data_IF_892404403814
#
_entry.id   IF_892404403814
#
_cell.length_a   1.000
_cell.length_b   1.000
_cell.length_c   1.000
_cell.angle_alpha   90.00
_cell.angle_beta   90.00
_cell.angle_gamma   90.00
#
_symmetry.space_group_name_H-M   'P 1'
#
loop_
_entity.id
_entity.type
_entity.pdbx_description
1 polymer ?
#
# COMPACT_ATOMS: atom_id res chain seq x y z
N UNK A 1 5.35 -12.90 -41.18
CA UNK A 1 4.28 -13.96 -41.18
C UNK A 1 2.73 -12.94 -40.30
N UNK A 2 2.05 -13.00 -40.48
CA UNK A 2 0.71 -12.03 -39.61
C UNK A 2 0.82 -13.35 -38.74
N UNK A 3 0.90 -12.45 -37.52
CA UNK A 3 0.24 -13.19 -36.21
C UNK A 3 -1.15 -13.61 -35.90
N UNK A 4 -1.70 -14.42 -35.74
CA UNK A 4 -3.26 -14.55 -35.34
C UNK A 4 -3.31 -13.63 -34.39
N UNK A 5 -4.55 -12.86 -34.67
CA UNK A 5 -4.94 -11.81 -33.78
C UNK A 5 -6.29 -12.49 -32.92
N UNK A 6 -7.16 -12.35 -31.55
CA UNK A 6 -8.15 -13.08 -30.89
C UNK A 6 -8.66 -12.08 -30.13
N UNK A 7 -10.03 -12.60 -30.02
CA UNK A 7 -11.05 -11.25 -29.15
C UNK A 7 -10.97 -11.40 -27.64
N UNK A 8 -9.58 -10.28 -26.44
CA UNK A 8 -9.05 -11.09 -25.41
C UNK A 8 -10.69 -10.74 -24.54
N UNK A 9 -11.20 -11.60 -23.86
CA UNK A 9 -11.96 -11.10 -22.71
C UNK A 9 -10.91 -10.30 -21.72
N UNK A 10 -11.79 -9.11 -20.93
CA UNK A 10 -11.88 -8.36 -19.90
C UNK A 10 -10.77 -9.06 -19.08
N UNK A 11 -10.02 -8.43 -18.08
CA UNK A 11 -9.61 -8.96 -16.96
C UNK A 11 -8.90 -10.56 -17.09
N UNK A 12 -8.58 -10.78 -18.83
CA UNK A 12 -7.80 -12.48 -18.53
C UNK A 12 -6.38 -12.85 -17.78
N UNK A 13 -6.20 -11.90 -17.98
CA UNK A 13 -4.66 -11.50 -17.01
C UNK A 13 -4.56 -12.14 -15.47
N UNK A 14 -5.54 -11.44 -15.13
CA UNK A 14 -6.04 -12.08 -13.54
C UNK A 14 -6.79 -13.21 -13.55
N UNK A 15 -7.35 -14.07 -14.17
CA UNK A 15 -8.34 -14.97 -14.11
C UNK A 15 -7.41 -16.22 -12.90
N UNK A 16 -6.13 -16.49 -13.57
CA UNK A 16 -5.41 -18.36 -12.86
C UNK A 16 -4.68 -17.65 -11.80
N UNK A 17 -4.78 -16.40 -11.07
CA UNK A 17 -3.56 -16.15 -10.06
C UNK A 17 -3.66 -17.17 -8.88
N UNK A 18 -2.47 -17.19 -8.58
CA UNK A 18 -2.05 -18.16 -7.56
C UNK A 18 -2.73 -17.50 -6.58
N UNK A 19 -3.71 -17.53 -5.31
CA UNK A 19 -4.59 -16.85 -4.43
C UNK A 19 -3.52 -16.78 -3.16
N UNK A 20 -2.61 -17.57 -3.16
CA UNK A 20 -1.60 -17.10 -1.79
C UNK A 20 -0.37 -16.55 -1.92
N UNK A 21 -0.14 -15.82 -2.83
CA UNK A 21 0.58 -14.95 -3.59
C UNK A 21 0.27 -13.60 -3.24
N UNK A 22 1.37 -12.42 -2.73
CA UNK A 22 1.20 -11.07 -2.02
C UNK A 22 0.38 -10.66 -3.23
N UNK A 23 -0.14 -9.16 -2.53
CA UNK A 23 -0.88 -8.29 -2.91
C UNK A 23 -0.54 -7.37 -4.21
N UNK A 24 0.92 -7.04 -4.65
CA UNK A 24 2.11 -6.97 -5.32
C UNK A 24 2.11 -8.23 -6.59
N UNK A 25 2.37 -9.32 -5.70
CA UNK A 25 2.24 -10.61 -6.74
C UNK A 25 1.26 -10.21 -7.74
N UNK A 26 0.36 -10.84 -7.31
CA UNK A 26 -0.85 -10.51 -7.92
C UNK A 26 -1.09 -9.59 -9.08
N UNK A 27 -1.25 -8.52 -8.46
CA UNK A 27 -0.86 -7.10 -9.37
C UNK A 27 0.01 -7.42 -10.55
N UNK A 28 1.30 -7.20 -10.04
CA UNK A 28 2.34 -6.87 -11.21
C UNK A 28 2.61 -8.70 -12.44
N UNK A 29 1.73 -9.28 -11.54
CA UNK A 29 1.80 -10.98 -12.48
C UNK A 29 0.28 -10.30 -13.49
N UNK A 30 -1.11 -9.90 -12.89
CA UNK A 30 -2.40 -9.82 -13.68
C UNK A 30 -1.77 -9.03 -14.75
N UNK A 31 -1.06 -7.83 -14.34
CA UNK A 31 -0.93 -6.76 -15.44
C UNK A 31 0.29 -7.07 -16.51
N UNK A 32 1.01 -8.04 -16.07
CA UNK A 32 1.99 -8.66 -16.68
C UNK A 32 1.16 -9.36 -18.02
N UNK A 33 0.44 -10.03 -17.74
CA UNK A 33 -0.57 -10.78 -18.42
C UNK A 33 -1.25 -10.39 -19.14
N UNK A 34 -1.78 -9.25 -18.62
CA UNK A 34 -2.43 -8.41 -19.65
C UNK A 34 -1.97 -7.85 -20.72
N UNK A 35 -0.69 -7.01 -20.39
CA UNK A 35 0.64 -6.84 -21.09
C UNK A 35 0.22 -8.01 -22.57
N UNK A 36 0.67 -8.85 -21.84
CA UNK A 36 1.20 -10.16 -23.19
C UNK A 36 -0.11 -10.22 -24.07
N UNK A 37 -0.99 -10.82 -23.52
CA UNK A 37 -2.37 -10.54 -24.09
C UNK A 37 -2.62 -9.68 -25.12
N UNK A 38 -2.04 -8.45 -24.70
CA UNK A 38 -2.52 -7.36 -26.19
C UNK A 38 -1.64 -7.42 -27.22
N UNK A 39 -0.60 -8.18 -27.13
CA UNK A 39 0.02 -8.60 -28.34
C UNK A 39 -0.48 -9.41 -29.30
N UNK A 40 -1.17 -10.26 -28.84
CA UNK A 40 -2.13 -10.95 -29.85
C UNK A 40 -3.93 -10.25 -30.49
N UNK A 41 -3.91 -9.15 -29.58
CA UNK A 41 -5.33 -8.62 -29.47
C UNK A 41 -5.98 -7.92 -30.67
N UNK A 42 -7.31 -8.56 -31.22
CA UNK A 42 -7.81 -7.77 -32.48
C UNK A 42 -8.26 -6.52 -32.09
N UNK A 43 -8.24 -5.47 -31.12
CA UNK A 43 -8.26 -4.55 -30.67
C UNK A 43 -7.13 -3.46 -30.71
N UNK A 44 -6.01 -4.50 -30.53
CA UNK A 44 -4.52 -3.86 -30.80
C UNK A 44 -4.50 -3.70 -32.11
N UNK A 45 -4.77 -4.69 -33.24
CA UNK A 45 -4.60 -4.87 -34.74
C UNK A 45 -5.65 -4.17 -35.38
N UNK A 46 -6.95 -4.04 -34.62
CA UNK A 46 -7.63 -2.51 -35.23
C UNK A 46 -6.93 -0.99 -35.02
N UNK A 47 -6.43 -0.94 -33.76
CA UNK A 47 -6.05 0.14 -33.36
C UNK A 47 -5.04 0.71 -34.66
N UNK A 48 -3.95 0.03 -35.10
CA UNK A 48 -2.98 0.19 -35.91
C UNK A 48 -2.92 0.36 -36.86
N UNK A 49 -4.45 -0.49 -37.71
CA UNK A 49 -4.83 -0.22 -39.11
C UNK A 49 -5.48 1.06 -39.11
N UNK A 50 -5.33 1.61 -38.28
CA UNK A 50 -6.86 3.24 -38.37
C UNK A 50 -6.17 4.56 -38.23
N UNK A 51 -6.64 5.53 -38.99
CA UNK A 51 -6.21 6.62 -38.64
C UNK A 51 -5.47 7.14 -37.18
N UNK A 52 -4.93 8.31 -37.43
CA UNK A 52 -4.60 8.87 -36.21
C UNK A 52 -5.48 9.24 -35.24
N UNK A 53 -6.35 9.79 -35.90
CA UNK A 53 -7.86 10.46 -35.09
C UNK A 53 -8.79 9.14 -34.32
N UNK A 54 -8.83 7.99 -35.32
CA UNK A 54 -9.44 6.89 -34.59
C UNK A 54 -8.41 5.93 -33.39
N UNK A 55 -7.51 5.85 -33.95
CA UNK A 55 -6.09 5.43 -32.87
C UNK A 55 -6.85 5.89 -31.43
N UNK A 56 -6.71 7.50 -31.36
CA UNK A 56 -7.11 8.30 -30.38
C UNK A 56 -8.37 7.96 -29.76
N UNK A 57 -9.52 7.91 -30.58
CA UNK A 57 -10.59 7.28 -29.79
C UNK A 57 -11.07 6.15 -29.59
N UNK A 58 -10.12 5.49 -30.04
CA UNK A 58 -10.12 3.59 -29.96
C UNK A 58 -9.73 3.66 -28.61
N UNK A 59 -8.07 3.94 -28.63
CA UNK A 59 -7.73 4.13 -26.82
C UNK A 59 -8.16 4.72 -25.90
N UNK A 60 -9.12 5.34 -25.90
CA UNK A 60 -9.69 5.95 -25.24
C UNK A 60 -11.03 5.26 -24.95
N UNK A 61 -11.61 4.67 -25.76
CA UNK A 61 -12.60 3.81 -24.85
C UNK A 61 -12.23 2.50 -24.66
N UNK A 62 -11.16 1.72 -25.19
CA UNK A 62 -10.74 0.91 -24.28
C UNK A 62 -10.21 1.18 -22.82
N UNK A 63 -9.44 2.44 -22.65
CA UNK A 63 -9.00 2.69 -21.38
C UNK A 63 -10.07 3.25 -20.24
N UNK A 64 -11.27 3.68 -20.96
CA UNK A 64 -12.33 4.68 -20.03
C UNK A 64 -12.75 3.82 -18.84
N UNK A 65 -13.45 4.58 -17.83
CA UNK A 65 -13.59 3.83 -16.65
C UNK A 65 -14.58 2.31 -16.74
N UNK A 66 -14.34 1.47 -16.33
CA UNK A 66 -14.67 0.21 -16.45
C UNK A 66 -14.64 -0.79 -17.79
N UNK A 67 -14.03 -0.13 -18.81
CA UNK A 67 -13.67 -0.69 -20.31
C UNK A 67 -12.31 -1.98 -20.16
N UNK A 68 -12.29 -2.61 -21.46
CA UNK A 68 -11.30 -3.92 -21.47
C UNK A 68 -10.18 -3.55 -20.89
N UNK A 69 -9.53 -2.29 -20.62
CA UNK A 69 -8.06 -1.84 -20.55
C UNK A 69 -7.98 -1.38 -19.29
N UNK A 70 -9.27 -1.31 -18.53
CA UNK A 70 -9.48 -0.44 -17.32
C UNK A 70 -9.32 -1.69 -16.11
N UNK A 71 -7.72 -1.63 -15.52
CA UNK A 71 -7.61 -2.88 -15.12
C UNK A 71 -7.88 -2.36 -13.38
N UNK A 72 -8.59 -1.06 -13.11
CA UNK A 72 -8.69 -0.56 -11.39
C UNK A 72 -9.90 -1.55 -10.59
N UNK A 73 -10.68 -1.94 -11.12
CA UNK A 73 -11.64 -2.95 -11.02
C UNK A 73 -11.29 -4.37 -10.42
N UNK A 74 -10.79 -5.04 -11.58
CA UNK A 74 -9.94 -6.54 -10.70
C UNK A 74 -8.83 -6.38 -10.16
N UNK A 75 -8.15 -5.42 -9.98
CA UNK A 75 -7.03 -4.77 -8.65
C UNK A 75 -8.28 -4.67 -7.45
N UNK A 76 -9.05 -4.34 -7.04
CA UNK A 76 -9.10 -4.04 -5.72
C UNK A 76 -10.22 -5.38 -5.28
N UNK A 77 -9.93 -6.55 -6.07
CA UNK A 77 -10.76 -7.51 -5.44
C UNK A 77 -9.54 -8.00 -5.61
N UNK A 78 -8.57 -7.70 -5.63
CA UNK A 78 -6.98 -9.04 -5.75
C UNK A 78 -6.26 -8.37 -4.73
N UNK A 79 -6.21 -7.03 -4.15
CA UNK A 79 -5.08 -6.41 -3.67
C UNK A 79 -6.01 -6.25 -1.87
N UNK A 80 -5.14 -5.59 -0.92
CA UNK A 80 -5.85 -5.12 0.60
C UNK A 80 -6.17 -3.69 0.11
N UNK A 81 -7.13 -3.53 1.39
CA UNK A 81 -7.73 -1.88 0.99
C UNK A 81 -7.20 -1.78 2.49
N UNK A 82 -7.39 -0.41 2.47
CA UNK A 82 -6.19 0.74 3.80
C UNK A 82 -7.21 1.67 4.06
N UNK A 83 -8.10 2.14 4.96
CA UNK A 83 -8.24 3.63 5.12
C UNK A 83 -6.88 4.50 5.40
N UNK A 84 -7.09 5.98 4.72
CA UNK A 84 -6.07 6.87 4.83
C UNK A 84 -6.38 7.56 6.14
N UNK A 85 -5.98 7.68 7.09
CA UNK A 85 -5.36 8.65 8.61
C UNK A 85 -6.01 10.13 8.33
N UNK A 86 -5.74 10.89 7.32
CA UNK A 86 -5.48 11.78 7.28
C UNK A 86 -6.51 12.81 6.50
N UNK A 87 -6.86 11.96 4.89
CA UNK A 87 -7.76 11.99 3.97
C UNK A 87 -8.84 11.72 4.05
N UNK A 88 -9.65 12.33 3.52
CA UNK A 88 -11.24 12.13 3.46
C UNK A 88 -11.97 12.09 2.32
N UNK A 89 -13.02 11.18 2.12
CA UNK A 89 -13.51 11.23 0.83
C UNK A 89 -14.76 12.13 0.51
N UNK A 90 -15.30 12.17 -0.47
CA UNK A 90 -16.39 13.34 -0.54
C UNK A 90 -17.31 13.25 0.58
N UNK A 91 -17.85 12.57 0.88
CA UNK A 91 -18.77 12.14 2.15
C UNK A 91 -18.26 12.81 3.62
N UNK A 92 -16.60 12.91 3.88
CA UNK A 92 -15.97 13.53 5.03
C UNK A 92 -16.02 12.01 5.69
N UNK A 93 -15.75 11.22 4.91
CA UNK A 93 -15.47 9.88 5.97
C UNK A 93 -13.89 9.63 5.66
N UNK A 94 -13.41 8.26 6.52
CA UNK A 94 -11.67 8.12 6.29
C UNK A 94 -11.73 7.77 3.94
N UNK A 95 -10.70 8.31 3.46
CA UNK A 95 -10.08 7.74 2.15
C UNK A 95 -10.12 6.37 2.40
N UNK A 96 -10.25 5.72 1.17
CA UNK A 96 -10.01 3.89 1.33
C UNK A 96 -9.08 4.21 0.18
N UNK A 97 -7.85 3.84 0.42
CA UNK A 97 -6.97 3.30 -0.68
C UNK A 97 -6.89 2.41 -0.80
N UNK A 98 -6.62 1.45 -1.96
CA UNK A 98 -6.05 0.07 -2.37
C UNK A 98 -4.40 0.24 -3.31
N UNK A 99 -3.94 -0.56 -2.72
CA UNK A 99 -2.17 -0.28 -3.22
C UNK A 99 -1.59 -1.86 -2.65
N UNK A 100 -0.28 -2.01 -3.34
CA UNK A 100 0.54 -2.82 -2.77
C UNK A 100 1.89 -2.45 -2.35
N UNK A 101 2.60 -3.09 -1.15
CA UNK A 101 3.43 -2.86 -1.11
C UNK A 101 4.90 -3.33 -1.88
N UNK A 102 5.73 -2.53 -2.43
CA UNK A 102 6.55 -2.94 -4.03
C UNK A 102 7.98 -4.07 -2.67
N UNK A 103 7.94 -4.77 -3.03
CA UNK A 103 9.27 -5.75 -2.16
C UNK A 103 10.23 -4.84 -2.05
N UNK A 104 11.01 -4.53 -0.82
CA UNK A 104 12.21 -4.19 -0.54
C UNK A 104 12.04 -2.65 -0.66
N UNK A 105 10.12 -1.97 -0.70
CA UNK A 105 9.92 -0.79 0.13
C UNK A 105 9.14 -0.46 0.99
N UNK A 106 9.59 -0.76 2.06
CA UNK A 106 8.04 -0.95 3.38
C UNK A 106 7.79 0.32 3.85
N UNK A 107 8.24 1.16 3.01
CA UNK A 107 7.93 3.08 3.67
C UNK A 107 7.15 3.28 2.83
N UNK A 108 6.23 2.67 1.82
CA UNK A 108 5.25 3.41 0.67
C UNK A 108 4.40 1.95 0.41
N UNK A 109 2.65 2.28 0.48
CA UNK A 109 1.77 2.03 -0.09
C UNK A 109 1.64 2.42 -1.48
N UNK A 110 2.08 1.59 -2.95
CA UNK A 110 1.88 2.16 -4.22
C UNK A 110 0.33 1.74 -4.23
N UNK A 111 -0.42 3.10 -4.70
CA UNK A 111 -2.04 3.01 -5.28
C UNK A 111 -1.75 1.94 -6.53
N UNK A 112 -2.86 1.19 -6.27
CA UNK A 112 -2.92 0.25 -7.16
C UNK A 112 -3.37 0.83 -8.91
N UNK A 113 -4.04 2.28 -8.69
CA UNK A 113 -3.91 3.42 -10.35
C UNK A 113 -3.06 2.77 -11.00
N UNK A 114 -1.82 2.98 -10.54
CA UNK A 114 -0.52 3.03 -11.26
C UNK A 114 -0.06 1.87 -12.15
N UNK A 115 -1.03 0.73 -11.63
CA UNK A 115 -0.97 -0.60 -11.96
C UNK A 115 -1.08 -0.75 -13.89
N UNK A 116 -2.74 -0.06 -13.78
CA UNK A 116 -3.69 0.01 -14.88
C UNK A 116 -2.88 1.04 -15.86
N UNK A 117 -1.92 1.91 -15.04
CA UNK A 117 -1.72 3.08 -16.16
C UNK A 117 -0.83 2.83 -16.49
N UNK A 118 0.41 2.31 -16.35
CA UNK A 118 1.80 1.50 -16.95
C UNK A 118 1.01 0.35 -17.21
N UNK A 119 0.09 -0.26 -17.06
CA UNK A 119 -0.57 -0.95 -18.69
C UNK A 119 -1.24 -0.16 -20.13
N UNK A 120 -1.65 1.64 -19.88
CA UNK A 120 -2.25 1.93 -20.53
C UNK A 120 -0.74 2.41 -21.52
N UNK A 121 0.12 2.88 -21.08
CA UNK A 121 1.05 3.59 -21.43
C UNK A 121 1.93 2.20 -22.59
N UNK A 122 1.99 1.34 -22.06
CA UNK A 122 2.43 -0.05 -22.79
C UNK A 122 1.82 -0.34 -24.23
N UNK A 123 0.45 -0.87 -23.49
CA UNK A 123 -0.55 -1.25 -24.56
C UNK A 123 -0.72 0.14 -25.68
N UNK A 124 -0.96 1.24 -25.18
CA UNK A 124 -1.04 2.30 -26.51
C UNK A 124 0.50 2.48 -27.17
N UNK A 125 1.42 2.60 -26.61
CA UNK A 125 2.70 2.37 -27.64
C UNK A 125 2.75 0.96 -28.71
N UNK A 126 2.31 -0.57 -27.82
CA UNK A 126 2.28 -1.63 -29.00
C UNK A 126 0.85 -1.21 -30.25
N UNK A 127 0.31 -0.33 -29.53
CA UNK A 127 -1.04 0.11 -30.70
C UNK A 127 -0.49 1.18 -31.57
N UNK A 128 0.45 1.90 -31.79
CA UNK A 128 1.17 2.88 -32.44
C UNK A 128 0.37 4.42 -31.74
N UNK A 129 -0.16 4.76 -31.02
CA UNK A 129 -1.05 5.21 -30.71
C UNK A 129 -0.05 6.88 -30.31
N UNK A 130 0.80 6.19 -29.37
CA UNK A 130 1.78 7.43 -28.86
C UNK A 130 3.16 7.08 -29.50
N UNK A 131 3.59 8.30 -30.71
CA UNK A 131 4.54 8.27 -31.59
C UNK A 131 5.76 9.30 -30.99
N UNK A 132 6.52 9.69 -31.75
CA UNK A 132 8.10 10.12 -31.03
C UNK A 132 8.25 11.18 -30.76
N UNK A 133 6.83 12.08 -31.10
CA UNK A 133 6.63 13.39 -30.98
C UNK A 133 5.90 14.59 -30.18
N UNK A 134 5.02 13.21 -29.30
CA UNK A 134 3.86 13.87 -28.23
C UNK A 134 4.43 13.83 -26.66
N UNK A 135 5.15 15.13 -26.25
CA UNK A 135 4.38 15.89 -25.00
C UNK A 135 3.06 14.68 -24.78
N UNK A 136 2.97 13.80 -24.38
CA UNK A 136 1.69 13.72 -23.37
C UNK A 136 1.00 14.48 -22.78
N UNK A 137 1.44 15.28 -21.75
CA UNK A 137 0.90 15.76 -20.71
C UNK A 137 0.20 17.07 -21.71
N UNK A 138 1.04 17.82 -22.77
CA UNK A 138 0.38 18.84 -23.31
C UNK A 138 -0.82 18.24 -24.22
N UNK A 139 -0.95 16.81 -24.58
CA UNK A 139 -1.62 16.75 -25.70
C UNK A 139 -3.02 16.12 -24.66
N UNK A 140 -2.43 15.65 -23.40
CA UNK A 140 -4.32 15.44 -22.64
C UNK A 140 -4.20 16.54 -22.42
N UNK A 141 -3.77 17.76 -22.09
CA UNK A 141 -4.45 19.24 -22.04
C UNK A 141 -5.42 19.74 -22.98
N UNK A 142 -4.58 19.54 -24.80
CA UNK A 142 -5.51 20.15 -25.55
C UNK A 142 -6.67 19.11 -26.40
N UNK A 143 -6.74 18.13 -25.97
CA UNK A 143 -7.94 17.55 -26.07
C UNK A 143 -9.03 17.92 -25.30
N UNK A 144 -9.05 18.47 -24.46
CA UNK A 144 -10.06 18.97 -23.26
C UNK A 144 -10.93 20.11 -23.71
N UNK A 145 -10.89 20.22 -25.59
CA UNK A 145 -12.40 20.82 -25.89
C UNK A 145 -13.42 19.78 -25.45
N UNK A 146 -13.43 18.72 -24.63
CA UNK A 146 -14.40 17.63 -24.35
C UNK A 146 -14.06 16.49 -23.68
N UNK A 147 -14.08 16.81 -22.36
CA UNK A 147 -13.72 15.95 -21.73
C UNK A 147 -12.59 14.21 -21.25
N UNK A 148 -11.25 14.98 -21.21
CA UNK A 148 -10.42 14.58 -20.78
C UNK A 148 -9.57 14.17 -19.33
N UNK A 149 -10.54 15.92 -18.70
CA UNK A 149 -10.24 15.60 -17.46
C UNK A 149 -10.82 15.06 -16.33
N UNK A 150 -11.69 13.95 -17.04
CA UNK A 150 -12.39 13.07 -16.09
C UNK A 150 -11.80 11.34 -16.09
N UNK A 151 -11.05 11.19 -16.57
CA UNK A 151 -10.31 9.78 -17.07
C UNK A 151 -9.16 9.35 -16.26
N UNK A 152 -8.34 10.57 -16.28
CA UNK A 152 -6.49 10.34 -15.81
C UNK A 152 -6.66 11.88 -14.78
N UNK A 153 -6.79 11.12 -13.29
CA UNK A 153 -6.53 11.62 -12.22
C UNK A 153 -5.30 12.27 -12.08
N UNK A 154 -4.94 13.41 -11.10
CA UNK A 154 -4.40 14.31 -10.49
C UNK A 154 -3.22 14.32 -11.39
N UNK A 155 -2.65 15.56 -12.07
CA UNK A 155 -2.15 15.88 -13.22
C UNK A 155 -0.21 15.78 -12.70
N UNK A 156 0.61 15.10 -12.31
CA UNK A 156 1.80 14.86 -12.74
C UNK A 156 2.03 13.18 -12.60
N UNK A 157 1.80 12.41 -11.28
CA UNK A 157 2.05 11.34 -10.66
C UNK A 157 1.23 10.31 -11.39
N UNK A 158 0.28 10.41 -12.00
CA UNK A 158 -0.50 9.48 -13.08
C UNK A 158 0.00 9.43 -14.51
N UNK A 159 0.35 10.43 -15.18
CA UNK A 159 1.69 10.54 -15.88
C UNK A 159 2.90 9.76 -16.14
N UNK A 160 3.51 9.98 -14.79
CA UNK A 160 4.64 8.59 -14.52
C UNK A 160 4.47 7.39 -14.84
N UNK A 161 3.09 6.96 -14.41
CA UNK A 161 3.35 5.63 -14.22
C UNK A 161 2.72 5.15 -16.15
N UNK A 162 1.79 5.94 -16.59
CA UNK A 162 1.44 6.15 -17.99
C UNK A 162 3.20 5.99 -18.53
N UNK A 163 3.90 6.82 -18.53
CA UNK A 163 5.32 7.37 -19.43
C UNK A 163 6.22 6.08 -18.94
N UNK A 164 6.28 5.52 -17.27
CA UNK A 164 6.81 4.17 -17.00
C UNK A 164 6.31 2.99 -18.27
N UNK A 165 4.54 3.01 -18.48
CA UNK A 165 4.82 1.84 -19.62
C UNK A 165 5.07 1.90 -21.03
N UNK A 166 5.28 2.86 -21.55
CA UNK A 166 5.58 3.19 -22.74
C UNK A 166 7.10 3.27 -22.69
N UNK A 167 8.33 3.71 -21.81
CA UNK A 167 9.59 3.07 -21.36
C UNK A 167 9.49 1.73 -21.38
N UNK A 168 8.51 0.72 -21.11
CA UNK A 168 8.82 -0.32 -21.21
C UNK A 168 9.08 -0.83 -22.34
N UNK A 169 7.55 -0.63 -23.50
CA UNK A 169 7.67 -1.06 -24.02
C UNK A 169 8.72 -0.51 -25.53
N UNK A 170 9.10 0.88 -25.25
CA UNK A 170 9.90 1.09 -26.19
C UNK A 170 11.56 0.60 -25.88
N UNK A 171 11.36 0.26 -24.70
CA UNK A 171 13.24 -0.40 -24.21
C UNK A 171 13.00 -2.17 -24.97
N UNK A 172 11.80 -2.73 -24.12
CA UNK A 172 11.37 -4.58 -24.56
C UNK A 172 10.84 -4.64 -25.31
N UNK A 173 9.81 -4.01 -25.92
CA UNK A 173 8.85 -4.27 -27.11
C UNK A 173 7.99 -5.65 -26.81
N UNK A 174 7.95 -6.39 -27.26
CA UNK A 174 7.18 -7.65 -27.12
C UNK A 174 7.92 -8.27 -25.99
N UNK A 175 9.45 -8.44 -25.97
CA UNK A 175 10.32 -9.52 -25.46
C UNK A 175 10.23 -9.10 -24.20
N UNK A 176 9.16 -7.84 -23.37
CA UNK A 176 9.23 -7.32 -21.85
C UNK A 176 9.40 -8.44 -21.14
N UNK A 177 9.94 -9.02 -20.31
CA UNK A 177 9.99 -10.13 -19.43
C UNK A 177 9.29 -9.55 -17.62
N UNK A 178 8.80 -10.55 -17.08
CA UNK A 178 8.23 -10.38 -15.53
C UNK A 178 8.67 -9.58 -14.99
N UNK A 179 10.07 -9.74 -14.69
CA UNK A 179 11.47 -9.03 -14.00
C UNK A 179 11.72 -8.38 -14.32
N UNK A 180 11.63 -7.52 -15.64
CA UNK A 180 11.65 -6.07 -16.44
C UNK A 180 10.90 -5.49 -16.10
N UNK A 181 10.08 -5.86 -16.11
CA UNK A 181 8.12 -4.86 -15.50
C UNK A 181 8.79 -4.95 -13.50
N UNK A 182 9.08 -6.02 -13.04
CA UNK A 182 9.35 -5.91 -11.27
C UNK A 182 10.45 -4.87 -11.25
N UNK A 183 11.81 -4.70 -12.05
CA UNK A 183 12.85 -3.96 -11.96
C UNK A 183 12.35 -2.72 -12.04
N UNK A 184 11.96 -2.17 -13.74
CA UNK A 184 11.38 -1.17 -13.80
C UNK A 184 10.59 -0.30 -13.16
N UNK A 185 9.99 -0.66 -12.43
CA UNK A 185 8.85 -0.15 -11.50
C UNK A 185 9.57 0.20 -10.30
N UNK A 186 10.56 -0.99 -9.71
CA UNK A 186 11.21 -0.56 -8.32
C UNK A 186 12.08 0.40 -9.00
N UNK A 187 12.94 0.86 -9.76
CA UNK A 187 13.48 1.47 -10.09
C UNK A 187 13.27 3.21 -10.24
N UNK A 188 12.33 3.20 -10.73
CA UNK A 188 10.61 4.30 -10.80
C UNK A 188 10.07 4.54 -9.80
N UNK A 189 9.93 4.22 -8.83
CA UNK A 189 8.87 4.03 -7.65
C UNK A 189 8.91 5.54 -6.95
N UNK A 190 9.89 6.43 -6.68
CA UNK A 190 9.76 7.44 -6.37
C UNK A 190 8.89 8.03 -6.86
N UNK A 191 8.85 7.97 -8.30
CA UNK A 191 8.04 8.51 -8.92
C UNK A 191 6.52 8.44 -9.17
N UNK A 192 5.57 7.29 -8.68
CA UNK A 192 4.85 6.84 -8.77
C UNK A 192 3.91 7.00 -7.37
N UNK A 193 2.51 6.72 -7.50
CA UNK A 193 1.38 7.35 -6.72
C UNK A 193 1.37 6.29 -6.05
N UNK A 194 2.17 7.12 -4.57
CA UNK A 194 2.09 6.15 -3.33
C UNK A 194 1.68 6.85 -1.87
N UNK A 195 1.44 6.32 -0.86
CA UNK A 195 0.95 6.50 0.44
C UNK A 195 2.14 6.56 1.00
N UNK A 196 2.36 6.94 2.82
CA UNK A 196 3.35 6.82 3.51
C UNK A 196 2.39 6.07 4.36
N UNK A 197 2.99 4.32 4.43
CA UNK A 197 2.49 3.32 5.62
C UNK A 197 2.40 3.78 7.15
N UNK A 198 2.78 4.59 7.61
CA UNK A 198 2.73 5.06 8.71
C UNK A 198 1.03 5.74 9.30
N UNK A 199 0.65 6.12 7.39
CA UNK A 199 -0.77 6.83 7.54
C UNK A 199 -1.96 6.31 7.43
N UNK A 200 -1.68 4.63 7.04
CA UNK A 200 -2.50 3.91 6.66
C UNK A 200 -3.02 3.35 7.95
N UNK A 201 -4.14 2.71 7.80
CA UNK A 201 -4.60 1.43 8.43
C UNK A 201 -5.03 0.38 7.24
N UNK A 202 -5.06 -0.87 7.41
CA UNK A 202 -5.68 -1.86 6.57
C UNK A 202 -6.87 -2.12 7.38
N UNK A 203 -7.92 -2.25 6.38
CA UNK A 203 -9.48 -2.67 6.72
C UNK A 203 -9.56 -4.08 7.09
N UNK A 204 -8.95 -4.70 6.83
CA UNK A 204 -8.93 -6.04 7.18
C UNK A 204 -7.54 -6.61 7.19
N UNK A 205 -7.25 -7.02 8.36
CA UNK A 205 -5.94 -7.98 8.55
C UNK A 205 -6.16 -9.61 8.15
N UNK A 206 -5.53 -10.31 7.58
CA UNK A 206 -5.49 -11.53 7.22
C UNK A 206 -4.19 -12.01 7.90
N UNK A 207 -4.37 -12.44 9.20
CA UNK A 207 -3.62 -13.12 10.28
C UNK A 207 -2.87 -14.03 9.41
N UNK A 208 -1.33 -14.02 9.06
CA UNK A 208 -0.23 -14.60 8.71
C UNK A 208 0.59 -15.16 10.16
N UNK A 209 1.42 -16.40 10.04
CA UNK A 209 2.35 -17.08 10.26
C UNK A 209 3.05 -15.67 11.11
N UNK A 210 3.50 -15.99 12.87
CA UNK A 210 4.15 -14.91 13.42
C UNK A 210 3.34 -13.49 13.56
N UNK A 211 2.44 -13.68 13.19
CA UNK A 211 1.32 -12.38 13.68
C UNK A 211 0.96 -12.35 15.32
N UNK A 212 0.78 -11.05 16.01
CA UNK A 212 0.62 -10.68 17.00
C UNK A 212 -0.19 -9.53 17.29
N UNK A 213 -1.36 -9.70 17.72
CA UNK A 213 -1.88 -8.12 18.19
C UNK A 213 -0.93 -7.17 18.04
N UNK A 214 0.07 -7.05 18.63
CA UNK A 214 0.73 -5.86 18.97
C UNK A 214 1.94 -5.81 17.80
N UNK A 215 2.18 -6.49 17.09
CA UNK A 215 3.17 -5.78 15.54
C UNK A 215 1.87 -5.68 14.70
N UNK A 216 0.86 -6.15 14.37
CA UNK A 216 -0.01 -5.56 14.05
C UNK A 216 -0.51 -4.15 13.93
N UNK A 217 -0.80 -3.73 15.09
CA UNK A 217 -0.95 -2.74 15.67
C UNK A 217 0.24 -2.06 15.00
N UNK A 218 1.29 -2.26 15.78
CA UNK A 218 2.81 -1.32 15.07
C UNK A 218 2.63 -0.86 13.62
N UNK A 219 2.57 -2.14 12.83
CA UNK A 219 2.68 -1.56 11.40
C UNK A 219 1.40 -1.29 10.91
N UNK A 220 0.27 -1.02 11.48
CA UNK A 220 -1.11 -0.49 11.53
C UNK A 220 -0.72 1.75 11.97
N UNK A 221 -0.01 1.51 12.92
CA UNK A 221 0.54 2.80 13.78
C UNK A 221 -0.93 3.29 14.70
N UNK A 222 -1.19 2.31 15.46
CA UNK A 222 -2.36 2.59 16.48
C UNK A 222 -2.15 1.29 17.43
N UNK A 223 -2.53 1.73 18.92
CA UNK A 223 -3.19 1.08 19.93
C UNK A 223 -3.42 -0.67 19.60
N UNK A 224 -2.93 -1.65 20.56
CA UNK A 224 -3.60 -2.74 20.32
C UNK A 224 -4.87 -2.85 21.04
N UNK A 225 -5.38 -1.89 22.13
CA UNK A 225 -6.55 -2.53 22.20
C UNK A 225 -7.78 -1.85 21.59
N UNK A 226 -7.28 -0.88 20.34
CA UNK A 226 -8.31 -0.58 19.70
C UNK A 226 -8.38 -1.70 18.30
N UNK A 227 -7.94 -2.47 18.04
CA UNK A 227 -7.83 -3.83 17.06
C UNK A 227 -8.83 -4.67 18.15
N UNK A 228 -8.58 -4.97 19.53
CA UNK A 228 -9.35 -5.84 20.36
C UNK A 228 -10.75 -5.86 20.40
N UNK A 229 -10.74 -4.25 20.30
CA UNK A 229 -12.31 -3.58 20.40
C UNK A 229 -13.46 -4.05 19.67
N UNK A 230 -12.67 -3.89 18.03
CA UNK A 230 -12.93 -4.24 16.90
C UNK A 230 -13.30 -5.68 16.59
N UNK A 231 -12.81 -6.59 17.68
CA UNK A 231 -12.53 -7.95 17.55
C UNK A 231 -12.83 -8.88 18.92
N UNK A 232 -14.10 -8.46 20.03
CA UNK A 232 -14.54 -8.80 21.35
C UNK A 232 -14.89 -10.68 21.26
N UNK A 233 -14.89 -10.99 19.73
CA UNK A 233 -14.82 -12.63 19.62
C UNK A 233 -13.33 -13.44 20.34
N UNK A 234 -12.55 -12.29 19.76
CA UNK A 234 -11.00 -12.86 20.52
C UNK A 234 -11.09 -13.54 22.20
N UNK A 235 -11.13 -14.78 22.14
CA UNK A 235 -10.93 -15.30 23.69
C UNK A 235 -9.26 -15.34 24.01
N UNK A 236 -8.64 -15.55 23.31
CA UNK A 236 -7.11 -15.53 23.66
C UNK A 236 -6.35 -14.95 21.92
N UNK A 237 -5.60 -13.97 22.61
CA UNK A 237 -4.88 -13.16 22.44
C UNK A 237 -3.68 -13.43 21.96
N UNK A 238 -3.60 -14.55 22.39
CA UNK A 238 -2.00 -15.08 22.49
C UNK A 238 -1.42 -16.19 21.50
N UNK A 239 -2.92 -16.48 21.01
CA UNK A 239 -3.17 -17.95 19.92
C UNK A 239 -3.97 -16.99 18.79
N UNK A 240 -3.29 -16.57 18.04
CA UNK A 240 -4.20 -15.63 16.48
C UNK A 240 -3.90 -16.90 15.67
N UNK A 241 -4.95 -17.29 15.24
CA UNK A 241 -5.41 -18.39 13.93
C UNK A 241 -4.72 -17.74 12.41
N UNK A 242 -3.74 -18.59 12.26
CA UNK A 242 -3.81 -17.84 10.63
C UNK A 242 -4.65 -18.22 9.68
N UNK A 243 -5.04 -17.39 8.96
CA UNK A 243 -6.17 -17.01 8.02
C UNK A 243 -7.20 -16.07 8.72
N UNK A 244 -7.16 -15.97 9.71
CA UNK A 244 -8.54 -15.46 9.73
C UNK A 244 -8.25 -13.94 10.20
N UNK A 245 -9.46 -13.22 9.35
CA UNK A 245 -9.61 -11.94 9.07
C UNK A 245 -9.89 -11.36 10.53
N UNK A 246 -9.06 -10.28 10.70
CA UNK A 246 -9.36 -9.57 11.69
C UNK A 246 -9.39 -8.17 11.10
N UNK A 247 -10.91 -7.73 12.08
CA UNK A 247 -11.77 -6.58 11.59
C UNK A 247 -10.79 -5.19 12.31
N UNK A 248 -10.30 -4.30 11.41
CA UNK A 248 -9.54 -3.22 11.77
C UNK A 248 -10.14 -2.03 11.87
N UNK A 249 -9.89 -0.76 13.34
CA UNK A 249 -10.59 0.33 13.34
C UNK A 249 -10.73 1.33 12.11
N UNK A 250 -11.97 1.72 11.97
CA UNK A 250 -11.55 3.00 10.99
C UNK A 250 -10.86 4.41 12.05
N UNK A 251 -10.26 5.03 11.02
CA UNK A 251 -9.54 5.86 11.70
C UNK A 251 -10.12 6.80 12.69
N UNK A 252 -11.92 7.42 12.39
CA UNK A 252 -12.62 8.04 12.87
C UNK A 252 -13.00 7.40 14.51
N UNK A 253 -12.74 6.17 14.73
CA UNK A 253 -12.93 5.23 15.77
C UNK A 253 -11.87 5.28 17.02
N UNK A 254 -10.50 6.04 16.52
CA UNK A 254 -9.20 5.70 17.38
C UNK A 254 -9.53 6.47 18.32
N UNK A 255 -9.73 6.21 19.59
CA UNK A 255 -9.97 6.78 20.75
C UNK A 255 -8.11 6.72 21.59
N UNK A 256 -7.35 5.76 21.14
CA UNK A 256 -6.39 5.52 21.74
C UNK A 256 -5.19 5.84 21.25
N UNK A 257 -4.75 6.90 21.05
CA UNK A 257 -3.00 6.99 20.23
C UNK A 257 -2.20 6.11 20.80
N UNK A 258 -1.41 5.47 19.35
CA UNK A 258 -0.25 4.64 19.84
C UNK A 258 0.62 5.30 20.79
N UNK A 259 1.80 4.79 21.39
CA UNK A 259 3.25 5.54 22.51
C UNK A 259 3.65 6.39 21.72
N UNK A 260 4.25 6.20 20.14
CA UNK A 260 4.94 6.97 19.55
C UNK A 260 3.73 8.56 19.56
N UNK A 261 2.45 8.16 18.87
CA UNK A 261 1.83 9.39 18.39
C UNK A 261 1.35 10.08 19.93
N UNK A 262 1.15 9.65 21.18
CA UNK A 262 1.25 10.28 22.43
C UNK A 262 2.43 11.06 22.49
N UNK A 263 3.43 10.11 22.61
CA UNK A 263 5.21 10.92 22.71
C UNK A 263 5.15 12.06 21.86
N UNK A 264 4.57 12.28 20.50
CA UNK A 264 4.70 13.00 19.27
C UNK A 264 3.55 14.02 19.76
N UNK A 265 2.73 14.35 20.33
CA UNK A 265 1.68 15.08 21.16
C UNK A 265 2.17 15.84 22.11
N UNK A 266 2.34 15.47 23.46
CA UNK A 266 3.05 15.52 24.49
C UNK A 266 4.23 16.32 24.32
N UNK A 267 4.78 16.25 23.05
CA UNK A 267 6.59 16.92 23.33
C UNK A 267 6.18 17.99 22.33
N UNK A 268 4.86 17.93 21.49
CA UNK A 268 4.99 19.72 20.09
C UNK A 268 5.16 20.08 20.98
N UNK A 269 5.53 21.64 20.34
CA UNK A 269 5.15 22.74 21.11
C UNK A 269 3.66 23.52 21.24
N UNK A 270 2.87 23.26 20.28
CA UNK A 270 1.59 23.30 20.46
C UNK A 270 0.96 22.98 21.34
N UNK A 271 1.41 21.69 21.74
CA UNK A 271 0.65 20.98 23.26
C UNK A 271 1.86 22.01 24.56
N UNK A 272 2.91 22.00 24.77
CA UNK A 272 3.36 22.19 25.43
C UNK A 272 3.40 24.02 25.76
N UNK A 273 3.50 25.02 24.97
CA UNK A 273 3.59 26.64 25.09
C UNK A 273 2.09 27.15 24.33
N UNK A 274 2.05 26.90 23.35
CA UNK A 274 0.37 27.52 22.72
C UNK A 274 -0.41 27.47 23.40
N UNK A 275 -1.76 28.20 22.55
CA UNK A 275 -2.71 28.71 23.57
C UNK A 275 -4.18 28.96 22.27
N UNK A 276 -5.62 28.29 22.46
CA UNK A 276 -6.21 28.27 21.51
C UNK A 276 -6.61 26.94 21.13
N UNK A 277 -7.34 27.64 20.08
CA UNK A 277 -8.19 26.13 19.54
C UNK A 277 -7.07 25.06 18.93
N UNK A 278 -5.90 25.18 18.70
CA UNK A 278 -5.33 23.94 18.58
C UNK A 278 -4.66 23.19 19.18
N UNK A 279 -4.39 23.77 20.42
CA UNK A 279 -3.91 23.68 21.62
C UNK A 279 -4.82 22.93 22.52
N UNK A 280 -6.23 23.41 22.40
CA UNK A 280 -7.38 22.37 22.95
C UNK A 280 -7.85 21.30 22.39
N UNK A 281 -7.50 21.40 21.22
CA UNK A 281 -7.67 20.04 20.46
C UNK A 281 -7.23 18.62 20.83
N UNK A 282 -5.50 19.54 21.07
CA UNK A 282 -4.92 18.22 21.47
C UNK A 282 -5.09 17.99 23.07
N UNK A 283 -5.19 19.09 23.31
CA UNK A 283 -5.69 18.45 25.09
C UNK A 283 -7.04 17.32 25.03
N UNK A 284 -7.93 17.68 24.23
CA UNK A 284 -9.27 16.78 23.96
C UNK A 284 -8.89 15.43 23.65
N UNK A 285 -7.72 15.27 22.58
CA UNK A 285 -7.01 14.41 22.12
C UNK A 285 -6.13 13.43 23.07
N UNK A 286 -5.81 13.80 24.17
CA UNK A 286 -4.70 13.15 25.12
C UNK A 286 -5.58 12.90 26.51
N UNK A 287 -6.48 13.71 26.63
CA UNK A 287 -7.81 13.08 27.70
C UNK A 287 -8.76 11.86 27.03
N UNK A 288 -8.62 11.99 25.90
CA UNK A 288 -9.54 10.62 25.06
C UNK A 288 -8.76 9.44 25.46
N UNK A 289 -7.51 9.79 24.93
CA UNK A 289 -6.56 8.95 25.25
C UNK A 289 -6.74 8.33 26.55
N UNK A 290 -6.31 8.78 27.46
CA UNK A 290 -6.38 8.43 29.04
C UNK A 290 -7.73 7.79 29.43
N UNK A 291 -8.84 8.23 29.16
CA UNK A 291 -10.13 7.86 29.09
C UNK A 291 -10.47 6.67 28.38
N UNK A 292 -9.49 6.58 27.18
CA UNK A 292 -9.65 5.21 26.41
C UNK A 292 -9.00 4.23 27.39
N UNK A 293 -7.50 4.15 27.88
CA UNK A 293 -6.82 3.58 28.90
C UNK A 293 -7.64 2.79 29.89
N UNK A 294 -8.20 3.71 30.31
CA UNK A 294 -9.10 3.21 31.72
C UNK A 294 -10.39 2.59 31.46
N UNK A 295 -10.92 2.60 30.17
CA UNK A 295 -11.81 1.84 29.74
C UNK A 295 -11.59 0.57 29.30
N UNK A 296 -10.01 0.36 28.68
CA UNK A 296 -9.52 -0.41 28.19
C UNK A 296 -9.01 -1.58 29.60
N UNK A 297 -8.53 -1.14 30.98
CA UNK A 297 -7.82 -1.87 31.63
C UNK A 297 -8.74 -3.27 32.37
N UNK A 298 -10.45 -2.95 31.79
CA UNK A 298 -11.12 -3.90 32.13
C UNK A 298 -10.82 -5.16 31.51
N UNK A 299 -10.65 -4.77 29.87
CA UNK A 299 -10.19 -5.92 28.57
C UNK A 299 -9.17 -6.73 28.92
N UNK A 300 -8.17 -6.02 29.66
CA UNK A 300 -6.93 -6.72 29.36
C UNK A 300 -6.87 -7.71 30.50
N UNK A 301 -7.11 -7.10 31.35
CA UNK A 301 -7.11 -8.18 32.90
C UNK A 301 -8.16 -9.17 32.15
N UNK A 302 -9.74 -9.37 31.73
CA UNK A 302 -10.17 -9.96 30.92
C UNK A 302 -9.56 -11.15 30.47
N UNK A 303 -8.41 -10.73 29.19
CA UNK A 303 -7.53 -11.61 28.27
C UNK A 303 -6.71 -12.16 28.80
N UNK A 304 -6.16 -11.89 30.14
CA UNK A 304 -5.10 -12.75 30.94
C UNK A 304 -3.93 -12.34 29.88
N UNK A 305 -3.99 -10.89 29.72
CA UNK A 305 -3.01 -10.23 29.38
C UNK A 305 -2.15 -9.78 30.62
N UNK A 306 -0.69 -10.25 31.02
CA UNK A 306 -0.37 -9.24 32.02
C UNK A 306 -0.20 -7.82 31.47
N UNK A 307 -0.39 -7.16 32.90
CA UNK A 307 -0.16 -5.84 32.55
C UNK A 307 1.55 -5.04 32.41
N UNK A 308 2.09 -6.50 32.70
CA UNK A 308 3.79 -6.33 32.75
C UNK A 308 4.69 -7.21 31.46
N UNK A 309 3.94 -7.62 30.62
CA UNK A 309 4.04 -8.83 29.84
C UNK A 309 5.25 -8.13 28.77
N UNK A 310 6.51 -8.69 29.11
CA UNK A 310 7.81 -8.25 28.04
C UNK A 310 7.68 -8.60 26.53
N UNK A 311 8.12 -7.51 25.69
CA UNK A 311 7.89 -8.19 24.39
C UNK A 311 8.57 -9.28 23.31
N UNK A 312 7.98 -9.70 22.72
CA UNK A 312 8.84 -11.01 22.20
C UNK A 312 8.21 -12.27 22.13
N UNK A 313 7.78 -13.21 21.71
CA UNK A 313 7.83 -14.93 21.59
C UNK A 313 7.86 -14.57 20.17
N UNK A 314 9.04 -15.88 20.08
CA UNK A 314 9.66 -16.70 18.56
C UNK A 314 9.53 -17.98 19.14
N UNK A 315 8.10 -18.53 18.20
CA UNK A 315 8.40 -19.87 18.46
C UNK A 315 8.74 -20.27 17.03
N UNK A 316 10.16 -20.89 16.86
CA UNK A 316 10.55 -21.38 15.46
C UNK A 316 10.34 -22.83 15.91
N UNK A 317 9.70 -23.64 15.84
CA UNK A 317 10.31 -24.97 15.85
C UNK A 317 10.77 -25.03 14.32
N UNK A 318 11.89 -25.65 14.65
CA UNK A 318 13.00 -25.99 13.97
C UNK A 318 13.72 -25.23 12.55
N UNK A 319 14.69 -24.56 12.73
CA UNK A 319 15.92 -24.15 12.10
C UNK A 319 17.34 -23.66 13.09
N UNK A 320 18.09 -24.85 12.43
CA UNK A 320 19.08 -25.26 13.33
C UNK A 320 20.63 -23.88 13.11
N UNK A 321 20.19 -22.73 12.06
CA UNK A 321 21.10 -22.27 11.78
C UNK A 321 21.28 -20.98 12.57
N UNK A 322 20.75 -20.33 13.84
CA UNK A 322 21.02 -19.59 14.47
C UNK A 322 21.15 -19.91 15.99
N UNK A 323 22.92 -19.86 16.08
CA UNK A 323 23.12 -19.87 17.33
C UNK A 323 23.00 -18.67 18.29
N UNK A 324 22.78 -18.63 19.77
CA UNK A 324 22.19 -17.65 20.47
C UNK A 324 23.06 -16.34 20.22
N UNK A 325 24.37 -16.60 20.53
CA UNK A 325 25.86 -15.55 20.54
C UNK A 325 25.31 -14.49 19.05
N UNK A 326 24.59 -14.67 18.05
CA UNK A 326 24.28 -13.36 17.43
C UNK A 326 23.26 -12.53 17.37
N UNK A 327 22.44 -12.99 18.49
CA UNK A 327 21.35 -12.08 18.84
C UNK A 327 21.64 -10.80 19.93
N UNK A 328 22.69 -11.29 20.58
CA UNK A 328 23.59 -10.68 21.97
C UNK A 328 23.99 -9.11 21.14
N UNK A 329 24.04 -8.98 19.95
CA UNK A 329 25.07 -7.83 19.69
C UNK A 329 24.43 -6.46 19.05
N UNK A 330 22.97 -6.31 18.68
CA UNK A 330 22.20 -5.48 18.20
C UNK A 330 20.75 -5.12 18.87
N UNK A 331 20.60 -5.63 20.02
CA UNK A 331 19.26 -5.11 20.93
C UNK A 331 19.20 -5.27 22.89
N UNK A 332 20.17 -4.26 23.01
CA UNK A 332 20.25 -4.36 24.40
C UNK A 332 19.28 -3.51 24.80
N UNK A 333 18.35 -4.03 26.01
CA UNK A 333 17.37 -3.43 26.50
C UNK A 333 17.60 -2.75 27.87
N UNK A 334 17.47 -1.54 28.32
CA UNK A 334 18.03 -0.15 29.17
C UNK A 334 17.11 -0.70 30.36
N UNK A 335 17.47 -1.30 31.48
CA UNK A 335 16.78 -1.45 32.71
C UNK A 335 17.02 -0.30 33.98
N UNK A 336 15.50 -0.04 33.95
CA UNK A 336 15.76 1.50 34.93
C UNK A 336 15.94 0.92 36.66
N UNK A 337 15.91 -0.10 36.88
CA UNK A 337 15.99 -0.71 38.41
C UNK A 337 17.22 -0.83 38.57
N UNK A 338 18.36 -1.16 37.58
CA UNK A 338 19.89 -1.49 37.78
C UNK A 338 20.75 -0.65 36.89
N UNK A 339 21.03 0.37 37.10
CA UNK A 339 22.07 1.73 36.25
C UNK A 339 23.33 1.33 36.02
N UNK A 340 23.63 0.37 35.18
CA UNK A 340 25.32 0.55 34.61
C UNK A 340 26.13 1.01 35.24
N UNK A 341 27.48 0.84 36.53
CA UNK A 341 28.25 1.49 37.17
C UNK A 341 28.57 2.33 35.72
N UNK A 342 29.28 3.88 36.14
CA UNK A 342 29.92 4.61 35.34
C UNK A 342 31.33 3.41 34.88
N UNK A 343 31.22 3.53 33.61
CA UNK A 343 32.96 3.68 32.57
C UNK A 343 33.87 4.84 33.39
N UNK A 344 34.86 4.38 34.41
CA UNK A 344 35.94 5.43 34.17
C UNK A 344 36.51 5.76 33.25
N UNK A 345 36.26 6.59 32.11
CA UNK A 345 37.38 7.60 31.48
C UNK A 345 39.08 7.32 31.80
N UNK A 346 39.41 6.12 31.52
CA UNK A 346 41.38 6.34 31.62
C UNK A 346 41.58 7.40 30.39
N UNK A 347 42.24 8.39 30.92
CA UNK A 347 42.72 9.07 29.71
C UNK A 347 44.40 8.84 29.41
N UNK A 348 44.29 8.60 27.90
CA UNK A 348 45.62 7.99 27.48
C UNK A 348 46.81 8.92 28.17
N UNK A 349 47.96 8.50 28.77
CA UNK A 349 49.07 9.76 28.86
C UNK A 349 49.79 9.94 27.43
#
# INVERSE_FOLDING_TARGET
>A
MKMTTYDIPKHEGFKHLNPKSSDYEKAVTGIFNEMKLRQQDKDVENIQKSNLIIKNKMMLFLARSNAKWDHKPVLKKHISSYFHKKLTNAKGRPATVFGTMIPGDNKYLYDHDIWSNIHYGYAGKLSDVYGWNLDIAGRLNDVANGHFNNVIGDKNTDANAVNLGMYLFDKYGTDLKKSDLEREVFNNRAKLNRYERKDLIEKLHIVKAGDTIFNIAKENNIAPEEILHKNPQLTDVRHLIPGTALKMPDPTEIRMLSDKDLNDVLNSSAYLFEHGEEHDKLVEVVKHHFEAKEDYKNLTALLNIAADAPLYVWETQNDDRVRAEHAERNGGVFDAENPQPRRSVQLPL
#
